data_IF_914151534834
#
_entry.id   IF_914151534834
#
_cell.length_a   1.000
_cell.length_b   1.000
_cell.length_c   1.000
_cell.angle_alpha   90.00
_cell.angle_beta   90.00
_cell.angle_gamma   90.00
#
_symmetry.space_group_name_H-M   'P 1'
#
loop_
_entity.id
_entity.type
_entity.pdbx_description
1 polymer ?
#
# COMPACT_ATOMS: atom_id res chain seq x y z
N UNK A 1 15.31 11.64 10.02
CA UNK A 1 15.32 10.93 11.38
C UNK A 1 13.68 10.84 11.29
N UNK A 2 13.20 9.76 12.42
CA UNK A 2 12.06 8.69 12.07
C UNK A 2 11.53 9.66 14.15
N UNK A 3 10.52 10.15 14.61
CA UNK A 3 10.01 10.10 15.70
C UNK A 3 8.81 9.82 16.06
N UNK A 4 8.46 9.07 16.73
CA UNK A 4 7.24 8.18 17.51
C UNK A 4 6.32 8.90 18.09
N UNK A 5 5.22 9.13 17.61
CA UNK A 5 3.80 9.45 18.32
C UNK A 5 2.78 8.53 18.72
N UNK A 6 2.59 8.72 19.99
CA UNK A 6 1.36 7.15 20.57
C UNK A 6 -0.02 8.14 21.47
N UNK A 7 -0.76 7.83 20.89
CA UNK A 7 -1.74 7.71 21.90
C UNK A 7 -2.45 6.86 23.04
N UNK A 8 -2.15 7.46 24.07
CA UNK A 8 -2.75 6.79 25.10
C UNK A 8 -4.02 6.86 25.80
N UNK A 9 -4.68 6.17 25.24
CA UNK A 9 -6.06 5.71 25.68
C UNK A 9 -6.52 5.71 27.20
N UNK A 10 -5.48 4.93 27.91
CA UNK A 10 -5.82 4.75 29.27
C UNK A 10 -6.07 5.60 30.24
N UNK A 11 -4.64 7.00 29.55
CA UNK A 11 -4.13 8.17 30.53
C UNK A 11 -4.91 9.45 29.80
N UNK A 12 -5.45 9.64 28.84
CA UNK A 12 -6.13 10.99 28.14
C UNK A 12 -4.61 11.82 27.82
N UNK A 13 -3.94 11.02 27.00
CA UNK A 13 -2.92 11.26 26.84
C UNK A 13 -2.05 11.20 25.17
N UNK A 14 -1.07 11.55 24.42
CA UNK A 14 -0.08 11.66 23.41
C UNK A 14 1.48 11.70 24.02
N UNK A 15 2.04 10.31 23.86
CA UNK A 15 3.48 10.16 23.78
C UNK A 15 4.18 10.37 22.83
N UNK A 16 4.90 11.34 22.85
CA UNK A 16 6.30 11.87 22.07
C UNK A 16 7.54 10.62 22.53
N UNK A 17 8.13 10.47 21.55
CA UNK A 17 9.81 9.57 21.95
C UNK A 17 10.60 10.18 20.81
N UNK A 18 11.62 10.91 20.81
CA UNK A 18 12.70 11.32 19.89
C UNK A 18 13.38 10.62 19.02
N UNK A 19 13.42 10.64 17.81
CA UNK A 19 14.89 9.49 17.46
C UNK A 19 16.18 10.22 17.29
N UNK A 20 17.19 9.23 17.54
CA UNK A 20 18.12 9.69 17.26
C UNK A 20 18.71 8.53 16.20
N UNK A 21 19.65 9.47 15.82
CA UNK A 21 20.44 8.72 14.45
C UNK A 21 20.85 7.29 14.64
N UNK A 22 21.23 6.83 15.85
CA UNK A 22 21.34 5.29 16.23
C UNK A 22 20.46 4.38 15.98
N UNK A 23 19.27 4.64 15.86
CA UNK A 23 17.71 3.99 16.21
C UNK A 23 16.94 3.88 17.26
N UNK A 24 17.90 4.76 18.59
CA UNK A 24 16.98 4.67 19.40
C UNK A 24 15.78 6.13 19.71
N UNK A 25 15.30 5.78 20.98
CA UNK A 25 14.34 6.61 21.24
C UNK A 25 14.51 7.68 22.62
N UNK A 26 14.70 8.72 22.49
CA UNK A 26 14.52 9.47 23.69
C UNK A 26 13.13 8.75 25.01
N UNK A 27 13.52 9.16 26.07
CA UNK A 27 12.40 9.13 27.37
C UNK A 27 10.80 9.75 26.53
N UNK A 28 9.68 9.06 26.85
CA UNK A 28 8.24 9.82 26.60
C UNK A 28 8.01 10.97 27.17
N UNK A 29 8.15 11.92 26.03
CA UNK A 29 7.44 12.82 26.57
C UNK A 29 6.06 12.91 26.21
N UNK A 30 5.15 13.36 27.85
CA UNK A 30 3.48 13.16 27.55
C UNK A 30 3.19 14.38 27.32
N UNK A 31 2.12 14.60 26.61
CA UNK A 31 1.10 15.95 26.49
C UNK A 31 -0.23 15.57 26.85
N UNK A 32 -0.96 15.85 27.93
CA UNK A 32 -2.59 15.50 28.37
C UNK A 32 -3.05 16.09 26.92
N UNK A 33 -4.15 15.07 26.72
CA UNK A 33 -5.04 15.24 25.84
C UNK A 33 -6.62 14.95 25.91
N UNK A 34 -7.36 15.92 25.89
CA UNK A 34 -8.64 15.73 26.18
C UNK A 34 -9.10 15.45 27.54
N UNK A 35 -10.21 15.24 28.24
CA UNK A 35 -10.62 14.86 29.34
C UNK A 35 -11.37 13.32 29.21
N UNK A 36 -11.32 12.72 28.21
CA UNK A 36 -12.17 11.40 28.21
C UNK A 36 -11.54 10.47 26.53
N UNK A 37 -10.62 9.50 26.91
CA UNK A 37 -10.39 8.55 25.71
C UNK A 37 -9.98 9.04 24.27
N UNK A 38 -8.86 9.48 24.20
CA UNK A 38 -7.76 9.87 23.08
C UNK A 38 -8.00 8.57 22.26
N UNK A 39 -8.64 8.23 20.89
CA UNK A 39 -8.37 7.45 20.18
C UNK A 39 -7.96 7.22 18.91
N UNK A 40 -7.33 8.28 18.56
CA UNK A 40 -6.05 8.51 16.63
C UNK A 40 -5.80 9.78 17.39
N UNK A 41 -4.35 9.65 16.73
CA UNK A 41 -3.26 10.49 16.40
C UNK A 41 -2.89 11.32 15.36
N UNK A 42 -2.75 11.69 14.98
CA UNK A 42 -2.62 12.19 12.88
C UNK A 42 -0.74 13.21 13.14
N UNK A 43 -0.22 13.58 12.35
CA UNK A 43 1.37 14.06 12.15
C UNK A 43 1.03 15.16 10.79
N UNK A 44 1.01 16.23 10.81
CA UNK A 44 0.67 16.41 9.83
C UNK A 44 1.15 18.58 9.60
N UNK A 45 2.05 18.83 8.75
CA UNK A 45 2.32 20.70 9.03
C UNK A 45 0.77 21.33 8.77
N UNK A 46 0.03 21.25 10.05
CA UNK A 46 -0.78 22.65 9.94
C UNK A 46 -0.71 23.63 9.69
N UNK A 47 0.08 24.37 9.95
CA UNK A 47 0.47 25.96 9.72
C UNK A 47 1.53 26.27 8.73
N UNK A 48 1.82 25.15 7.67
CA UNK A 48 2.69 25.84 6.36
C UNK A 48 4.06 25.76 6.99
N UNK A 49 4.09 25.58 8.05
CA UNK A 49 5.74 26.55 8.69
C UNK A 49 6.76 25.27 8.82
N UNK A 50 6.79 24.21 7.75
CA UNK A 50 7.49 22.83 7.58
C UNK A 50 8.08 21.94 9.12
N UNK A 51 6.73 22.18 9.68
CA UNK A 51 7.50 21.69 11.00
C UNK A 51 5.79 20.86 11.30
N UNK A 52 6.03 19.22 12.04
CA UNK A 52 4.72 18.65 11.57
C UNK A 52 4.66 18.53 12.98
N UNK A 53 3.16 18.73 13.22
CA UNK A 53 2.40 19.35 13.98
C UNK A 53 1.35 17.94 14.42
N UNK A 54 0.40 17.98 15.91
CA UNK A 54 -0.16 16.71 16.22
C UNK A 54 -1.63 17.20 16.08
N UNK A 55 -2.53 16.57 15.45
CA UNK A 55 -4.32 16.69 16.22
C UNK A 55 -4.63 15.17 16.58
N UNK A 56 -5.28 15.03 17.76
CA UNK A 56 -5.64 14.30 18.40
C UNK A 56 -7.17 14.36 18.51
N UNK A 57 -7.45 12.99 18.40
CA UNK A 57 -9.04 12.62 18.37
C UNK A 57 -10.22 12.48 19.91
N UNK A 58 -10.67 12.85 20.66
CA UNK A 58 -11.36 12.49 21.62
C UNK A 58 -12.75 11.76 21.45
N UNK A 59 -12.45 10.48 21.97
CA UNK A 59 -14.00 9.71 21.25
C UNK A 59 -15.12 10.01 22.31
N UNK A 60 -14.54 10.20 23.99
CA UNK A 60 -15.07 10.19 24.88
C UNK A 60 -15.63 11.58 25.41
N UNK A 61 -15.55 12.49 24.59
CA UNK A 61 -15.89 14.51 24.27
C UNK A 61 -15.82 14.87 22.84
N UNK A 62 -16.14 15.84 23.37
CA UNK A 62 -17.03 16.52 22.00
C UNK A 62 -15.76 17.51 21.17
N UNK A 63 -14.50 16.47 20.90
CA UNK A 63 -13.73 17.56 20.96
C UNK A 63 -12.37 17.10 20.13
N UNK A 64 -11.32 17.45 19.33
CA UNK A 64 -10.13 17.32 19.21
C UNK A 64 -9.00 18.42 19.74
N UNK A 65 -8.00 17.84 19.70
CA UNK A 65 -6.65 18.29 19.98
C UNK A 65 -6.20 18.46 19.32
N UNK A 66 -5.65 20.05 19.17
CA UNK A 66 -4.65 20.31 17.94
C UNK A 66 -2.95 21.24 18.78
N UNK A 67 -1.68 20.34 18.38
CA UNK A 67 -0.61 20.77 19.65
C UNK A 67 0.05 21.51 18.46
N UNK A 68 0.96 21.85 18.34
CA UNK A 68 1.63 22.98 17.32
C UNK A 68 3.38 22.67 17.81
N UNK A 69 3.83 22.23 17.30
CA UNK A 69 5.31 22.25 17.40
C UNK A 69 6.37 23.50 17.46
N UNK A 70 7.29 23.48 18.28
CA UNK A 70 8.29 24.26 18.79
C UNK A 70 9.48 24.59 18.09
N UNK A 71 9.67 23.52 16.69
CA UNK A 71 11.03 23.61 16.07
C UNK A 71 11.61 22.83 16.80
N UNK A 72 11.90 21.95 18.39
CA UNK A 72 12.43 20.99 18.95
C UNK A 72 12.00 19.64 19.55
N UNK A 73 11.21 19.40 18.52
CA UNK A 73 9.95 18.26 18.79
C UNK A 73 9.21 18.59 20.56
N UNK A 74 9.14 19.55 20.45
CA UNK A 74 8.11 19.53 21.83
C UNK A 74 6.93 20.70 21.28
N UNK A 75 5.83 20.64 22.04
CA UNK A 75 4.37 20.22 21.66
C UNK A 75 3.67 21.76 22.37
N UNK A 76 3.33 22.50 21.82
CA UNK A 76 2.28 23.84 22.46
C UNK A 76 1.46 22.64 23.58
N UNK A 77 0.87 24.02 24.87
CA UNK A 77 -0.47 23.34 24.85
C UNK A 77 -1.67 22.42 24.70
N UNK A 78 -2.61 21.48 24.49
CA UNK A 78 -3.73 21.63 23.39
C UNK A 78 -4.71 22.82 23.22
N UNK A 79 -4.58 22.58 21.76
CA UNK A 79 -5.87 23.47 21.50
C UNK A 79 -7.25 22.47 21.44
N UNK A 80 -8.63 22.77 22.38
CA UNK A 80 -9.18 22.43 22.15
C UNK A 80 -10.12 22.63 20.81
N UNK A 81 -10.74 21.95 20.14
CA UNK A 81 -11.93 22.32 19.11
C UNK A 81 -12.94 21.30 19.17
N UNK A 82 -13.99 22.01 19.17
CA UNK A 82 -15.39 21.33 19.80
C UNK A 82 -16.00 20.86 18.22
N UNK A 83 -15.80 19.80 18.57
CA UNK A 83 -16.80 18.67 17.33
C UNK A 83 -18.25 18.30 17.35
N UNK A 84 -18.73 18.92 18.04
CA UNK A 84 -20.39 18.60 18.12
C UNK A 84 -20.79 16.98 18.56
N UNK A 85 -20.12 16.59 18.49
CA UNK A 85 -20.27 14.62 18.65
C UNK A 85 -19.67 13.91 19.34
N UNK A 86 -20.19 12.72 20.20
CA UNK A 86 -18.95 12.27 21.07
C UNK A 86 -18.57 11.16 20.63
N UNK A 87 -18.16 10.68 19.41
CA UNK A 87 -17.91 10.02 18.73
C UNK A 87 -17.12 10.03 17.80
N UNK A 88 -16.03 10.76 17.90
CA UNK A 88 -15.23 10.66 17.39
C UNK A 88 -13.69 9.67 17.16
N UNK A 89 -13.67 9.14 15.85
CA UNK A 89 -12.99 7.53 16.26
C UNK A 89 -11.59 7.91 15.10
N UNK A 90 -11.50 8.61 14.26
CA UNK A 90 -10.57 8.92 13.20
C UNK A 90 -10.18 10.24 12.84
N UNK A 91 -9.54 10.50 11.98
CA UNK A 91 -9.11 11.66 11.96
C UNK A 91 -7.74 11.87 10.39
N UNK A 92 -8.04 13.00 9.50
CA UNK A 92 -7.75 13.05 8.54
C UNK A 92 -7.21 14.32 8.42
N UNK A 93 -5.87 14.85 7.59
CA UNK A 93 -5.27 15.99 7.49
C UNK A 93 -4.96 16.27 6.17
N UNK A 94 -5.95 17.31 5.19
CA UNK A 94 -5.64 17.93 4.31
C UNK A 94 -5.62 19.08 3.86
N UNK A 95 -4.79 20.00 2.56
CA UNK A 95 -5.03 21.41 2.55
C UNK A 95 -6.31 20.98 1.12
N UNK A 96 -7.52 21.31 1.87
CA UNK A 96 -8.86 21.39 1.29
C UNK A 96 -9.02 22.15 0.35
N UNK A 97 -8.74 23.86 0.65
CA UNK A 97 -9.24 24.75 -0.08
C UNK A 97 -8.28 25.81 -0.42
N UNK A 98 -7.26 24.93 -1.02
CA UNK A 98 -5.63 25.09 -1.54
C UNK A 98 -5.23 26.35 -0.81
N UNK A 99 -5.37 27.18 0.05
CA UNK A 99 -5.11 28.18 0.21
C UNK A 99 -3.79 29.12 0.24
N UNK A 100 -2.98 28.75 -0.76
CA UNK A 100 -1.47 29.22 -0.63
C UNK A 100 -1.87 31.05 0.28
N UNK A 101 -1.40 30.56 1.43
CA UNK A 101 -1.50 31.87 2.35
C UNK A 101 0.21 32.19 2.44
N UNK A 102 0.38 33.06 1.63
CA UNK A 102 1.85 33.83 1.73
C UNK A 102 2.64 33.43 0.81
N UNK A 103 2.58 32.76 -0.05
CA UNK A 103 3.87 31.86 -0.84
C UNK A 103 4.66 30.64 0.02
N UNK A 104 3.74 30.08 1.22
CA UNK A 104 3.66 28.62 1.62
C UNK A 104 2.51 28.12 1.45
N UNK A 105 2.62 26.57 1.36
CA UNK A 105 1.71 25.77 0.47
C UNK A 105 0.97 25.84 2.08
N UNK A 106 -0.64 25.85 1.84
CA UNK A 106 -1.18 25.57 2.19
C UNK A 106 -1.86 24.99 3.78
N UNK A 107 -2.97 25.56 4.33
CA UNK A 107 -3.12 25.02 5.74
C UNK A 107 -3.67 23.57 5.73
N UNK A 108 -3.44 22.68 5.93
CA UNK A 108 -3.44 21.47 6.25
C UNK A 108 -5.32 21.72 6.89
N UNK A 109 -6.54 21.27 6.36
CA UNK A 109 -7.90 21.09 6.93
C UNK A 109 -8.34 20.00 7.30
N UNK A 110 -8.54 19.97 8.94
CA UNK A 110 -9.14 18.43 9.91
C UNK A 110 -10.22 18.46 9.36
N UNK A 111 -10.30 17.13 9.31
CA UNK A 111 -11.44 16.41 9.12
C UNK A 111 -12.54 15.31 9.92
N UNK A 112 -13.26 15.49 10.03
CA UNK A 112 -13.55 14.72 11.26
C UNK A 112 -14.94 13.89 10.47
N UNK A 113 -15.46 12.52 10.51
CA UNK A 113 -17.11 12.20 10.34
C UNK A 113 -17.29 11.60 11.96
N UNK A 114 -18.14 11.82 12.70
CA UNK A 114 -19.07 11.65 13.38
C UNK A 114 -20.25 10.69 12.99
N UNK A 115 -20.74 9.83 13.27
CA UNK A 115 -21.92 9.31 13.55
C UNK A 115 -22.71 9.26 12.33
N UNK A 116 -23.05 10.55 11.89
CA UNK A 116 -24.15 11.62 11.29
C UNK A 116 -23.78 12.63 10.79
N UNK A 117 -22.45 12.90 11.00
CA UNK A 117 -22.13 14.56 10.08
C UNK A 117 -20.94 14.39 9.29
N UNK A 118 -20.19 15.18 8.54
CA UNK A 118 -18.52 15.49 8.49
C UNK A 118 -18.36 16.81 8.56
N UNK A 119 -17.32 17.13 9.22
CA UNK A 119 -16.92 18.97 10.38
C UNK A 119 -15.93 19.27 9.64
N UNK A 120 -15.45 20.15 9.39
CA UNK A 120 -14.04 21.10 8.40
C UNK A 120 -13.71 22.03 9.65
N UNK A 121 -11.95 22.08 9.92
CA UNK A 121 -11.48 23.24 10.34
C UNK A 121 -10.85 23.61 9.26
N UNK A 122 -10.69 25.01 9.44
CA UNK A 122 -9.46 26.32 8.52
C UNK A 122 -8.74 26.64 9.87
N UNK A 123 -7.21 26.12 9.62
CA UNK A 123 -6.19 26.08 10.82
C UNK A 123 -5.56 27.94 10.88
N UNK A 124 -6.28 28.56 9.81
CA UNK A 124 -5.62 29.87 10.28
C UNK A 124 -6.71 30.88 10.94
N UNK A 125 -8.37 30.53 10.62
CA UNK A 125 -9.14 31.02 11.43
C UNK A 125 -10.08 30.26 12.54
N UNK A 126 -9.69 29.22 12.53
CA UNK A 126 -10.72 28.46 13.22
C UNK A 126 -12.09 28.20 13.21
N UNK A 127 -12.49 28.47 12.08
CA UNK A 127 -13.93 28.65 11.84
C UNK A 127 -14.31 27.30 11.08
N UNK A 128 -15.77 26.57 11.72
CA UNK A 128 -16.20 25.41 11.44
C UNK A 128 -16.86 25.47 10.15
N UNK A 129 -16.78 24.56 9.00
CA UNK A 129 -17.66 24.52 7.94
C UNK A 129 -18.37 22.91 8.00
N UNK A 130 -19.32 23.15 7.59
CA UNK A 130 -20.36 21.73 7.42
C UNK A 130 -21.14 21.38 5.81
N UNK A 131 -20.67 19.85 5.60
CA UNK A 131 -21.26 19.38 4.79
C UNK A 131 -22.19 18.01 5.04
N UNK A 132 -23.32 17.97 4.93
CA UNK A 132 -24.75 17.37 5.21
C UNK A 132 -24.47 16.23 3.94
N UNK A 133 -23.86 15.38 4.41
CA UNK A 133 -24.15 14.12 3.30
C UNK A 133 -24.70 13.27 3.77
N UNK A 134 -26.29 12.85 3.46
CA UNK A 134 -27.67 12.23 3.67
C UNK A 134 -27.22 11.15 3.45
N UNK A 135 -26.16 10.13 3.07
CA UNK A 135 -26.61 8.31 2.15
C UNK A 135 -26.10 7.57 3.39
N UNK A 136 -25.53 7.94 4.44
CA UNK A 136 -24.29 6.56 5.22
C UNK A 136 -24.63 6.98 6.70
N UNK A 137 -24.68 5.52 6.59
CA UNK A 137 -25.16 4.90 8.06
C UNK A 137 -24.78 4.35 9.54
N UNK A 138 -23.40 4.02 8.95
CA UNK A 138 -22.67 3.50 10.29
C UNK A 138 -21.03 3.76 9.68
N UNK A 139 -19.69 4.65 9.97
CA UNK A 139 -18.70 4.58 9.37
C UNK A 139 -17.46 4.56 9.85
N UNK A 140 -17.17 4.23 9.40
CA UNK A 140 -15.35 4.21 10.36
C UNK A 140 -14.20 4.85 8.97
N UNK A 141 -12.84 5.69 9.12
CA UNK A 141 -12.81 6.45 8.08
C UNK A 141 -10.88 6.13 8.68
N UNK A 142 -10.29 6.10 7.23
CA UNK A 142 -9.10 6.07 7.25
C UNK A 142 -8.48 7.52 6.49
N UNK A 143 -7.67 7.84 7.05
CA UNK A 143 -6.60 8.86 6.29
C UNK A 143 -5.48 7.69 5.51
N UNK A 144 -5.39 8.39 4.28
CA UNK A 144 -4.38 7.22 3.57
C UNK A 144 -3.26 8.06 4.22
N UNK A 145 -2.60 6.86 4.44
CA UNK A 145 -1.07 6.36 5.53
C UNK A 145 -0.34 5.74 3.98
N UNK A 146 0.20 7.07 3.07
CA UNK A 146 1.14 7.15 2.50
C UNK A 146 2.15 7.86 2.81
N UNK A 147 3.19 6.72 3.41
CA UNK A 147 4.40 7.36 3.76
C UNK A 147 5.19 7.75 2.32
N UNK A 148 4.82 8.86 1.72
CA UNK A 148 5.49 9.67 0.33
C UNK A 148 5.31 10.49 0.21
N UNK A 149 6.28 11.70 0.27
CA UNK A 149 5.63 12.89 -0.89
C UNK A 149 4.56 12.97 -1.44
N UNK A 150 3.75 13.81 -1.40
CA UNK A 150 2.49 14.38 -2.20
C UNK A 150 1.34 13.26 -2.98
N UNK A 151 0.34 12.73 -2.24
CA UNK A 151 -0.71 12.56 -2.93
C UNK A 151 -1.91 12.21 -1.73
N UNK A 152 -2.52 13.55 -1.52
CA UNK A 152 -4.56 13.66 -1.80
C UNK A 152 -4.53 12.86 -2.75
N UNK A 153 -5.21 12.04 -2.75
CA UNK A 153 -5.71 11.15 -3.42
C UNK A 153 -6.78 11.73 -4.45
N UNK A 154 -6.25 11.89 -5.97
CA UNK A 154 -6.98 12.39 -6.68
C UNK A 154 -7.61 11.15 -7.69
N UNK A 155 -9.34 11.09 -7.00
CA UNK A 155 -10.20 10.18 -7.57
C UNK A 155 -11.79 10.69 -7.81
N UNK A 156 -11.87 11.48 -9.06
CA UNK A 156 -11.34 11.36 -10.30
C UNK A 156 -10.11 12.09 -10.57
N UNK A 157 -9.65 12.19 -11.62
CA UNK A 157 -8.32 12.73 -12.01
C UNK A 157 -9.44 14.07 -12.71
N UNK A 158 -9.82 15.13 -11.83
CA UNK A 158 -10.30 15.95 -11.65
C UNK A 158 -9.43 17.75 -11.07
N UNK A 159 -8.16 17.25 -10.72
CA UNK A 159 -7.72 18.18 -9.40
C UNK A 159 -8.28 18.06 -8.76
N UNK A 160 -9.14 17.92 -8.12
CA UNK A 160 -9.99 17.78 -6.71
C UNK A 160 -9.68 16.92 -5.59
N UNK A 161 -9.37 16.92 -3.96
CA UNK A 161 -9.26 16.50 -3.41
C UNK A 161 -10.68 15.21 -3.24
N UNK A 162 -10.00 14.11 -3.45
CA UNK A 162 -10.86 13.22 -3.20
C UNK A 162 -11.12 12.56 -2.06
N UNK A 163 -11.54 11.96 -0.90
CA UNK A 163 -12.22 11.11 0.45
C UNK A 163 -12.63 9.88 0.07
N UNK A 164 -12.15 8.74 0.68
CA UNK A 164 -12.77 7.21 0.74
C UNK A 164 -13.41 7.48 2.19
N UNK A 165 -14.59 6.76 1.97
CA UNK A 165 -15.33 6.46 3.28
C UNK A 165 -15.88 5.57 3.23
N UNK A 166 -15.21 4.40 4.35
CA UNK A 166 -15.78 3.04 4.57
C UNK A 166 -17.19 3.17 5.76
N UNK A 167 -17.64 2.24 4.96
CA UNK A 167 -19.15 2.26 5.55
C UNK A 167 -19.22 0.61 6.10
N UNK A 168 -18.99 0.07 7.07
CA UNK A 168 -18.89 -1.16 7.93
C UNK A 168 -20.16 -1.68 7.61
N UNK A 169 -21.39 -0.71 8.08
CA UNK A 169 -22.98 -1.41 8.23
C UNK A 169 -23.68 -1.94 6.74
N UNK A 170 -23.02 -1.14 5.69
CA UNK A 170 -23.47 -1.71 4.40
C UNK A 170 -22.78 -2.62 3.43
N UNK A 171 -21.33 -2.94 3.94
CA UNK A 171 -20.41 -3.72 2.87
C UNK A 171 -20.39 -2.82 1.42
N UNK A 172 -19.60 -1.82 2.07
CA UNK A 172 -19.85 -0.68 0.56
C UNK A 172 -18.65 0.91 1.46
N UNK A 173 -17.51 0.74 -0.13
CA UNK A 173 -17.23 2.22 0.26
C UNK A 173 -17.83 3.26 -0.63
N UNK A 174 -17.81 4.45 -0.02
CA UNK A 174 -18.44 5.72 -0.86
C UNK A 174 -16.98 6.74 -1.49
N UNK A 175 -17.29 7.42 -2.16
CA UNK A 175 -16.24 8.28 -2.65
C UNK A 175 -16.79 9.23 -3.20
N UNK A 176 -17.11 10.36 -2.04
CA UNK A 176 -17.39 11.85 -2.46
C UNK A 176 -16.91 12.64 -3.31
N UNK A 177 -17.16 12.85 -4.44
CA UNK A 177 -16.38 13.52 -5.22
C UNK A 177 -15.98 14.94 -5.29
N UNK A 178 -14.74 15.79 -4.91
CA UNK A 178 -14.24 16.94 -4.89
C UNK A 178 -15.03 17.53 -5.53
N UNK A 179 -15.82 18.74 -5.67
CA UNK A 179 -16.87 19.49 -6.87
C UNK A 179 -16.14 21.16 -6.65
N UNK A 180 -16.17 21.86 -5.33
CA UNK A 180 -15.12 22.99 -5.02
C UNK A 180 -13.73 23.16 -4.44
N UNK A 181 -13.15 24.06 -3.53
CA UNK A 181 -12.23 24.03 -2.62
C UNK A 181 -13.41 23.59 -1.30
N UNK A 182 -14.40 23.71 -1.12
CA UNK A 182 -14.78 23.51 0.28
C UNK A 182 -16.31 22.28 -0.01
N UNK A 183 -16.63 21.89 -1.27
CA UNK A 183 -18.08 21.04 -1.44
C UNK A 183 -17.58 19.79 -2.16
N UNK A 184 -18.58 18.55 -1.39
CA UNK A 184 -18.47 17.33 -2.11
C UNK A 184 -19.76 17.06 -2.71
N UNK A 185 -19.68 16.26 -4.05
CA UNK A 185 -20.95 15.99 -4.95
C UNK A 185 -21.06 14.51 -3.93
N UNK A 186 -22.67 14.08 -5.07
CA UNK A 186 -22.99 12.50 -4.31
C UNK A 186 -21.90 11.76 -4.71
N UNK A 187 -21.68 10.91 -3.69
CA UNK A 187 -20.54 9.74 -3.58
C UNK A 187 -21.09 9.03 -4.78
N UNK A 188 -19.80 8.43 -4.90
CA UNK A 188 -19.77 6.67 -5.84
C UNK A 188 -19.85 6.01 -4.87
N UNK A 189 -20.65 4.68 -4.72
CA UNK A 189 -20.48 3.93 -3.83
C UNK A 189 -20.07 2.40 -4.25
N UNK A 190 -19.00 1.83 -3.77
CA UNK A 190 -19.07 0.67 -4.63
C UNK A 190 -18.78 -0.56 -3.67
N UNK A 191 -19.84 -1.57 -3.49
CA UNK A 191 -20.19 -2.60 -3.24
C UNK A 191 -18.64 -3.38 -2.43
N UNK A 192 -18.55 -3.67 -1.29
CA UNK A 192 -17.02 -4.81 -0.80
C UNK A 192 -18.06 -6.03 -0.21
N UNK A 193 -16.83 -6.85 0.00
CA UNK A 193 -17.64 -8.10 1.05
C UNK A 193 -17.92 -7.30 2.28
N UNK A 194 -17.85 -8.08 3.67
CA UNK A 194 -18.96 -8.20 4.78
C UNK A 194 -17.82 -7.25 5.79
N UNK A 195 -18.15 -6.45 6.46
CA UNK A 195 -16.86 -5.98 7.76
C UNK A 195 -15.68 -4.74 7.01
N UNK A 196 -15.98 -3.96 5.97
CA UNK A 196 -14.88 -3.15 5.41
C UNK A 196 -14.42 -2.53 6.99
N UNK A 197 -12.93 -2.60 6.74
CA UNK A 197 -12.54 -2.52 8.10
C UNK A 197 -11.65 -1.11 8.25
N UNK A 198 -10.34 -1.18 7.08
CA UNK A 198 -9.46 -0.25 6.63
C UNK A 198 -9.32 -0.46 5.10
N UNK A 199 -8.67 0.50 4.65
CA UNK A 199 -8.33 1.01 2.94
C UNK A 199 -7.30 1.56 2.63
N UNK A 200 -6.13 1.58 2.14
CA UNK A 200 -5.29 2.79 1.50
C UNK A 200 -5.27 2.73 0.06
N UNK A 201 -4.09 3.36 -0.74
CA UNK A 201 -4.65 3.68 -1.92
C UNK A 201 -2.93 3.18 -2.57
N UNK A 202 -2.62 2.58 -3.72
CA UNK A 202 -1.19 2.72 -4.16
C UNK A 202 -1.83 2.22 -5.47
N UNK A 203 -0.85 2.09 -6.74
CA UNK A 203 -0.69 1.04 -7.61
C UNK A 203 -0.13 -0.20 -7.69
N UNK A 204 -1.11 -1.17 -6.94
CA UNK A 204 -1.14 -2.00 -7.08
C UNK A 204 -0.63 -3.06 -8.66
N UNK A 205 -0.42 -2.72 -9.67
CA UNK A 205 -0.32 -3.50 -10.59
C UNK A 205 0.58 -2.64 -11.80
N UNK A 206 1.17 -1.48 -11.40
CA UNK A 206 1.89 -0.40 -12.13
C UNK A 206 1.98 -0.13 -12.95
N UNK A 207 0.17 -0.15 -13.20
CA UNK A 207 0.15 0.99 -14.40
C UNK A 207 -0.08 3.06 -14.62
N UNK A 208 0.43 2.74 -13.82
CA UNK A 208 0.57 4.56 -12.72
C UNK A 208 -0.75 5.39 -12.63
N UNK A 209 -1.72 4.41 -12.71
CA UNK A 209 -3.49 4.04 -11.92
C UNK A 209 -3.38 4.04 -10.83
N UNK A 210 -3.88 4.82 -9.68
CA UNK A 210 -3.89 4.73 -8.06
C UNK A 210 -5.08 3.64 -8.46
N UNK A 211 -5.40 2.89 -7.31
CA UNK A 211 -6.28 1.46 -7.12
C UNK A 211 -6.78 1.59 -5.43
N UNK A 212 -7.59 0.94 -5.36
CA UNK A 212 -7.70 0.56 -3.45
C UNK A 212 -7.56 -0.28 -3.17
N UNK A 213 -7.04 -0.62 -2.27
CA UNK A 213 -6.98 -1.87 -1.37
C UNK A 213 -7.74 -1.62 -0.24
N UNK A 214 -8.40 -3.14 0.60
CA UNK A 214 -9.69 -2.79 1.13
C UNK A 214 -9.21 -4.07 2.33
N UNK A 215 -9.32 -3.76 3.79
CA UNK A 215 -9.41 -4.94 4.39
C UNK A 215 -10.92 -5.31 4.89
N UNK A 216 -11.21 -6.82 4.85
CA UNK A 216 -12.94 -7.23 4.84
C UNK A 216 -13.08 -7.96 6.25
N UNK A 217 -12.89 -7.35 7.13
CA UNK A 217 -12.60 -8.34 8.66
C UNK A 217 -13.70 -9.56 8.87
N UNK A 218 -14.44 -9.73 8.20
CA UNK A 218 -15.90 -10.29 8.49
C UNK A 218 -15.86 -11.65 7.16
N UNK A 219 -15.31 -11.37 6.32
CA UNK A 219 -14.75 -11.96 5.25
C UNK A 219 -13.45 -12.77 5.56
N UNK A 220 -12.59 -12.41 5.93
CA UNK A 220 -11.23 -12.68 6.16
C UNK A 220 -10.45 -12.73 4.51
N UNK A 221 -11.02 -11.57 4.47
CA UNK A 221 -10.25 -11.05 2.81
C UNK A 221 -9.34 -9.93 3.04
N UNK A 222 -8.57 -9.40 1.93
CA UNK A 222 -8.19 -8.27 1.97
C UNK A 222 -8.54 -8.04 0.29
N UNK A 223 -9.25 -6.98 -0.27
CA UNK A 223 -10.03 -6.45 -1.76
C UNK A 223 -9.00 -5.64 -2.53
N UNK A 224 -8.74 -5.65 -3.32
CA UNK A 224 -8.11 -4.70 -4.42
C UNK A 224 -9.27 -4.51 -5.63
N UNK A 225 -9.43 -3.07 -5.66
CA UNK A 225 -10.64 -2.39 -6.58
C UNK A 225 -9.21 -1.47 -7.80
N UNK A 226 -9.01 -1.79 -8.60
CA UNK A 226 -7.85 -1.65 -9.88
C UNK A 226 -9.22 -0.40 -9.92
N UNK A 227 -8.03 0.91 -10.25
CA UNK A 227 -8.56 1.89 -10.71
C UNK A 227 -8.51 1.99 -12.35
N UNK A 228 -9.36 2.57 -13.25
CA UNK A 228 -10.00 2.94 -14.61
C UNK A 228 -9.30 4.46 -15.05
N UNK A 229 -8.46 4.95 -14.39
CA UNK A 229 -8.03 6.93 -14.39
C UNK A 229 -9.02 7.58 -14.98
N UNK A 230 -10.35 7.04 -14.99
CA UNK A 230 -11.43 7.93 -15.32
C UNK A 230 -12.41 8.29 -14.20
N UNK A 231 -12.09 8.31 -13.39
CA UNK A 231 -12.51 8.20 -11.46
C UNK A 231 -13.68 6.52 -11.16
N UNK A 232 -13.79 6.02 -12.24
CA UNK A 232 -14.27 4.98 -12.09
C UNK A 232 -12.78 3.33 -11.58
N UNK A 233 -13.76 2.44 -10.53
CA UNK A 233 -13.11 1.63 -10.22
C UNK A 233 -13.71 0.34 -10.53
N UNK A 234 -12.81 -0.66 -11.00
CA UNK A 234 -13.30 -1.90 -11.22
C UNK A 234 -13.96 -2.90 -10.31
N UNK A 235 -14.12 -3.97 -10.12
CA UNK A 235 -14.88 -4.88 -9.39
C UNK A 235 -13.78 -5.61 -8.21
N UNK A 236 -14.17 -6.11 -7.44
CA UNK A 236 -13.20 -6.09 -6.51
C UNK A 236 -12.38 -7.49 -6.67
N UNK A 237 -11.32 -7.45 -6.78
CA UNK A 237 -10.20 -8.84 -6.91
C UNK A 237 -9.96 -8.96 -5.35
N UNK A 238 -10.20 -10.25 -4.59
CA UNK A 238 -10.41 -10.50 -3.61
C UNK A 238 -9.54 -11.46 -2.79
N UNK A 239 -8.24 -11.45 -2.05
CA UNK A 239 -7.33 -12.62 -1.55
C UNK A 239 -8.03 -12.62 -0.10
N UNK A 240 -7.43 -14.11 -0.33
CA UNK A 240 -8.00 -15.01 1.46
C UNK A 240 -6.19 -14.15 2.34
N UNK A 241 -6.87 -14.21 3.92
CA UNK A 241 -5.98 -13.34 4.98
C UNK A 241 -6.33 -14.35 5.79
N UNK A 242 -5.45 -14.41 7.39
CA UNK A 242 -6.07 -14.96 8.32
C UNK A 242 -7.19 -14.10 8.98
N UNK A 243 -7.50 -14.51 10.00
CA UNK A 243 -9.30 -14.11 10.72
C UNK A 243 -8.80 -12.31 11.22
N UNK A 244 -10.43 -11.86 10.56
CA UNK A 244 -10.26 -10.53 11.28
C UNK A 244 -9.27 -9.94 10.88
N UNK A 245 -8.83 -9.36 9.66
CA UNK A 245 -7.80 -8.50 9.09
C UNK A 245 -8.13 -7.27 9.26
N UNK A 246 -7.40 -6.14 9.97
CA UNK A 246 -7.52 -4.86 10.72
C UNK A 246 -7.22 -3.73 10.00
N UNK A 247 -5.89 -3.82 9.83
CA UNK A 247 -4.72 -2.93 9.32
C UNK A 247 -3.99 -3.28 7.96
N UNK A 248 -3.58 -2.40 7.79
CA UNK A 248 -3.06 -2.13 5.97
C UNK A 248 -1.50 -1.76 6.32
N UNK A 249 -1.03 -2.27 5.44
CA UNK A 249 0.93 -1.62 5.74
C UNK A 249 1.35 -1.66 4.28
N UNK A 250 1.49 -0.79 3.21
CA UNK A 250 1.91 -0.74 1.94
C UNK A 250 3.82 -0.38 2.06
N UNK A 251 3.99 -1.35 0.56
CA UNK A 251 5.80 -0.97 0.69
C UNK A 251 6.01 -2.48 0.04
N UNK A 252 6.83 -1.96 -1.06
CA UNK A 252 7.72 -2.92 -1.59
C UNK A 252 8.17 -3.28 -0.31
N UNK A 253 7.97 -4.62 -0.08
CA UNK A 253 8.48 -5.18 0.91
C UNK A 253 9.88 -6.68 0.79
N UNK A 254 10.08 -6.98 -0.47
CA UNK A 254 11.04 -7.65 -1.77
C UNK A 254 11.76 -7.34 -2.22
N UNK A 255 11.65 -5.86 -2.44
CA UNK A 255 12.23 -4.46 -3.03
C UNK A 255 12.12 -5.01 -4.59
N UNK A 256 11.06 -5.77 -5.45
CA UNK A 256 10.60 -6.53 -6.93
C UNK A 256 10.16 -5.20 -7.29
N UNK A 257 10.25 -3.51 -6.64
CA UNK A 257 9.37 -2.83 -7.38
C UNK A 257 8.28 -2.98 -7.67
N UNK A 258 7.35 -3.54 -7.12
CA UNK A 258 5.70 -3.67 -6.90
C UNK A 258 5.61 -3.49 -5.55
N UNK A 259 4.60 -2.77 -5.08
CA UNK A 259 3.57 -2.61 -4.14
C UNK A 259 3.14 -3.87 -3.28
N UNK A 260 3.48 -4.56 -2.41
CA UNK A 260 3.32 -5.12 -1.16
C UNK A 260 2.19 -5.17 -0.32
N UNK A 261 1.10 -5.39 0.02
CA UNK A 261 0.48 -5.69 1.11
C UNK A 261 0.34 -6.14 1.99
N UNK A 262 0.48 -5.27 3.42
CA UNK A 262 0.33 -6.58 4.74
C UNK A 262 -0.69 -6.33 5.75
N UNK A 263 -1.55 -7.33 5.94
CA UNK A 263 -2.76 -7.17 6.62
C UNK A 263 -2.57 -7.79 7.76
N UNK A 264 -3.21 -7.25 9.40
CA UNK A 264 -2.90 -7.58 10.35
C UNK A 264 -4.48 -8.19 10.98
N UNK A 265 -4.28 -9.81 11.11
CA UNK A 265 -5.41 -10.20 11.77
C UNK A 265 -5.32 -10.47 13.04
N UNK A 266 -6.35 -9.71 13.48
CA UNK A 266 -6.28 -9.42 14.65
C UNK A 266 -6.65 -10.24 15.87
N UNK A 267 -7.67 -11.73 15.22
CA UNK A 267 -8.10 -12.50 15.77
C UNK A 267 -7.17 -13.74 15.86
N UNK A 268 -6.13 -14.08 15.18
CA UNK A 268 -5.56 -15.60 14.78
C UNK A 268 -3.44 -14.64 15.54
N UNK A 269 -4.18 -13.44 15.59
CA UNK A 269 -2.58 -12.78 16.06
C UNK A 269 -1.24 -13.00 15.40
N UNK A 270 -1.66 -12.99 13.81
CA UNK A 270 -1.21 -13.18 12.74
C UNK A 270 -1.12 -12.12 12.00
N UNK A 271 0.05 -12.14 10.80
CA UNK A 271 -0.42 -10.65 9.78
C UNK A 271 0.17 -12.13 8.37
N UNK A 272 -0.66 -11.17 7.53
CA UNK A 272 -1.01 -11.90 6.04
C UNK A 272 0.24 -11.03 5.15
N UNK A 273 1.08 -11.63 4.38
CA UNK A 273 1.92 -10.72 3.62
C UNK A 273 1.10 -11.46 2.01
N UNK A 274 0.55 -10.15 1.18
CA UNK A 274 0.22 -10.54 -0.37
C UNK A 274 1.44 -9.48 -1.21
N UNK A 275 2.04 -10.51 -1.85
CA UNK A 275 3.13 -10.49 -2.75
C UNK A 275 2.57 -9.64 -3.77
N UNK A 276 3.05 -8.44 -4.61
CA UNK A 276 2.79 -8.07 -6.06
C UNK A 276 3.26 -9.15 -6.56
N UNK A 277 2.68 -9.57 -7.92
CA UNK A 277 3.04 -10.93 -8.71
C UNK A 277 3.00 -10.51 -9.81
N UNK A 278 4.10 -11.94 -10.51
CA UNK A 278 4.80 -11.97 -12.03
C UNK A 278 3.99 -11.73 -12.98
N UNK A 279 4.20 -11.00 -14.25
CA UNK A 279 3.19 -10.47 -14.99
C UNK A 279 4.41 -10.68 -16.17
N UNK A 280 4.04 -11.43 -17.56
CA UNK A 280 5.48 -12.26 -18.56
C UNK A 280 4.86 -11.10 -19.93
N UNK A 281 3.37 -10.71 -19.96
CA UNK A 281 3.29 -9.98 -21.48
C UNK A 281 2.52 -8.79 -20.86
N UNK A 282 3.34 -8.20 -19.30
CA UNK A 282 2.52 -7.03 -19.11
C UNK A 282 1.23 -6.51 -19.27
N UNK A 283 0.30 -7.34 -18.97
CA UNK A 283 -0.99 -7.64 -19.07
C UNK A 283 -1.15 -8.01 -17.31
N UNK A 284 -1.92 -6.99 -16.69
CA UNK A 284 -2.06 -7.32 -15.31
C UNK A 284 -2.89 -8.65 -14.81
N UNK A 285 -2.38 -9.78 -15.18
CA UNK A 285 -3.40 -11.26 -15.03
C UNK A 285 -1.94 -12.38 -15.09
N UNK A 286 -1.74 -13.02 -13.87
CA UNK A 286 -1.37 -14.18 -13.56
C UNK A 286 -1.04 -15.16 -14.67
N UNK A 287 0.61 -15.14 -14.75
CA UNK A 287 1.19 -16.08 -15.92
C UNK A 287 1.35 -17.12 -15.52
N UNK A 288 1.54 -18.68 -16.25
CA UNK A 288 2.68 -19.48 -15.19
C UNK A 288 3.97 -19.60 -16.62
N UNK A 289 4.90 -19.85 -16.18
CA UNK A 289 6.31 -20.49 -16.50
C UNK A 289 6.35 -21.65 -16.08
N UNK A 290 6.68 -22.89 -17.32
CA UNK A 290 6.89 -24.32 -17.01
C UNK A 290 8.62 -24.37 -17.79
N UNK A 291 8.97 -25.75 -16.81
CA UNK A 291 9.97 -26.20 -17.56
C UNK A 291 9.75 -28.06 -18.09
N UNK A 292 9.35 -27.56 -18.99
CA UNK A 292 9.32 -29.06 -19.70
C UNK A 292 10.16 -30.35 -19.66
N UNK A 293 11.25 -30.64 -18.98
CA UNK A 293 12.58 -31.63 -19.19
C UNK A 293 12.33 -32.80 -19.85
N UNK A 294 11.09 -33.65 -19.85
CA UNK A 294 10.91 -34.34 -21.08
C UNK A 294 11.19 -33.94 -22.31
N UNK A 295 10.42 -33.13 -22.53
CA UNK A 295 10.30 -32.42 -24.06
C UNK A 295 11.44 -30.85 -24.10
N UNK A 296 12.64 -30.98 -23.46
CA UNK A 296 13.69 -30.12 -23.81
C UNK A 296 13.61 -28.79 -24.04
N UNK A 297 12.37 -28.23 -23.44
CA UNK A 297 11.73 -26.71 -23.47
C UNK A 297 11.17 -26.33 -22.35
N UNK A 298 10.92 -24.79 -22.30
CA UNK A 298 10.38 -24.29 -21.41
C UNK A 298 8.64 -23.51 -21.88
N UNK A 299 8.21 -23.12 -21.22
CA UNK A 299 6.73 -22.61 -21.64
C UNK A 299 6.05 -21.84 -20.63
N UNK A 300 5.34 -20.77 -21.69
CA UNK A 300 4.68 -19.87 -20.95
C UNK A 300 2.80 -19.94 -21.47
N UNK A 301 2.02 -20.13 -20.00
CA UNK A 301 0.56 -19.65 -19.94
C UNK A 301 0.31 -18.43 -19.67
N UNK A 302 -0.36 -17.55 -20.60
CA UNK A 302 -1.16 -16.18 -20.63
C UNK A 302 -2.16 -16.59 -19.98
N UNK A 303 -2.37 -15.57 -18.26
CA UNK A 303 -3.64 -15.44 -17.83
C UNK A 303 -4.76 -15.06 -18.27
N UNK A 304 -5.73 -15.20 -17.82
CA UNK A 304 -7.32 -14.58 -18.42
C UNK A 304 -7.95 -14.13 -17.28
N UNK A 305 -7.12 -13.81 -16.03
CA UNK A 305 -7.27 -13.17 -14.72
C UNK A 305 -8.87 -14.10 -14.22
N UNK A 306 -9.33 -15.22 -14.77
CA UNK A 306 -10.68 -15.98 -13.83
C UNK A 306 -10.10 -17.46 -13.79
N UNK A 307 -8.77 -17.52 -13.94
CA UNK A 307 -8.53 -18.97 -13.45
C UNK A 307 -8.56 -19.72 -14.75
N UNK A 308 -8.21 -19.13 -15.90
CA UNK A 308 -8.56 -19.54 -17.02
C UNK A 308 -6.86 -19.25 -17.64
N UNK A 309 -5.93 -19.97 -18.63
CA UNK A 309 -5.11 -19.77 -19.23
C UNK A 309 -5.20 -20.40 -20.71
N UNK A 310 -4.23 -19.81 -21.35
CA UNK A 310 -3.95 -19.84 -22.97
C UNK A 310 -3.89 -21.44 -22.85
N UNK A 311 -3.67 -21.94 -24.13
CA UNK A 311 -2.60 -22.92 -24.80
C UNK A 311 -1.41 -22.58 -24.72
N UNK A 312 -0.12 -23.26 -24.08
CA UNK A 312 1.32 -23.03 -23.47
C UNK A 312 1.94 -22.56 -25.23
N UNK A 313 2.53 -21.55 -24.97
CA UNK A 313 3.91 -21.13 -25.69
C UNK A 313 4.81 -21.56 -24.95
N UNK A 314 5.71 -22.58 -26.28
CA UNK A 314 6.63 -23.41 -26.34
C UNK A 314 7.86 -22.41 -26.86
N UNK A 315 8.85 -22.31 -25.99
CA UNK A 315 10.66 -22.17 -26.48
C UNK A 315 11.46 -23.00 -26.08
N UNK A 316 11.96 -23.04 -27.36
CA UNK A 316 13.23 -24.01 -27.34
C UNK A 316 14.54 -23.53 -26.47
N UNK A 317 15.12 -24.63 -25.51
CA UNK A 317 16.09 -23.70 -24.76
C UNK A 317 17.85 -25.12 -24.70
N UNK A 318 17.62 -25.14 -23.85
CA UNK A 318 18.72 -26.14 -23.22
C UNK A 318 18.24 -27.04 -22.84
N UNK A 319 18.93 -28.62 -23.06
CA UNK A 319 18.08 -29.96 -22.49
C UNK A 319 17.95 -30.11 -20.91
N UNK A 320 16.82 -30.89 -21.09
CA UNK A 320 16.36 -31.03 -19.69
C UNK A 320 16.52 -29.69 -18.26
N UNK A 321 15.07 -28.90 -19.01
CA UNK A 321 14.91 -27.75 -17.69
C UNK A 321 14.40 -28.23 -16.51
N UNK A 322 14.95 -28.12 -14.98
CA UNK A 322 14.81 -28.86 -14.09
C UNK A 322 14.01 -27.81 -13.05
N UNK A 323 14.26 -26.46 -13.16
CA UNK A 323 13.72 -25.30 -12.40
C UNK A 323 14.17 -24.11 -13.14
N UNK A 324 13.15 -23.44 -12.60
CA UNK A 324 13.03 -21.89 -13.15
C UNK A 324 12.58 -20.93 -12.21
N UNK A 325 13.50 -19.85 -12.57
CA UNK A 325 12.88 -18.11 -11.97
C UNK A 325 12.73 -17.41 -12.75
N UNK A 326 12.01 -16.34 -12.51
CA UNK A 326 11.97 -15.29 -13.06
C UNK A 326 11.87 -13.72 -12.21
N UNK A 327 12.27 -12.86 -13.57
CA UNK A 327 12.85 -11.47 -12.80
C UNK A 327 13.05 -10.67 -14.21
N UNK A 328 13.44 -9.83 -13.75
CA UNK A 328 13.94 -7.81 -14.67
C UNK A 328 15.50 -8.50 -14.35
N UNK A 329 15.81 -9.27 -15.51
CA UNK A 329 17.47 -9.19 -15.34
C UNK A 329 17.54 -7.96 -16.07
N UNK A 330 17.50 -7.19 -17.14
CA UNK A 330 18.23 -6.47 -17.85
C UNK A 330 16.94 -4.95 -17.92
N UNK A 331 16.65 -4.64 -16.07
CA UNK A 331 15.88 -3.30 -16.37
C UNK A 331 15.03 -2.54 -17.30
N UNK A 332 14.28 -3.55 -18.24
CA UNK A 332 12.88 -3.17 -19.07
C UNK A 332 11.38 -3.36 -18.89
N UNK A 333 11.30 -3.73 -17.61
CA UNK A 333 10.21 -3.98 -17.10
C UNK A 333 9.63 -4.99 -17.70
N UNK A 334 10.16 -5.94 -18.06
CA UNK A 334 9.33 -7.12 -18.99
C UNK A 334 9.89 -8.30 -18.22
N UNK A 335 9.37 -8.94 -17.57
CA UNK A 335 9.71 -10.69 -17.03
C UNK A 335 10.78 -10.91 -17.93
N UNK A 336 11.82 -11.86 -17.27
CA UNK A 336 12.61 -12.51 -18.26
C UNK A 336 12.73 -14.32 -17.15
N UNK A 337 13.56 -15.07 -17.96
CA UNK A 337 13.48 -16.27 -17.10
C UNK A 337 14.52 -16.78 -17.40
N UNK A 338 15.23 -16.94 -16.15
CA UNK A 338 16.36 -18.31 -15.99
C UNK A 338 15.96 -19.64 -15.79
N UNK A 339 16.71 -20.43 -16.38
CA UNK A 339 16.98 -22.07 -16.43
C UNK A 339 17.89 -22.48 -15.69
N UNK A 340 17.93 -23.64 -15.21
CA UNK A 340 18.47 -24.28 -15.17
C UNK A 340 18.23 -25.77 -15.58
N UNK A 341 19.73 -26.15 -16.31
CA UNK A 341 19.77 -27.00 -17.08
C UNK A 341 20.31 -28.53 -16.58
N UNK A 342 19.22 -29.80 -16.24
CA UNK A 342 20.60 -30.53 -15.37
C UNK A 342 21.75 -31.39 -16.71
N UNK A 343 21.18 -31.26 -17.97
CA UNK A 343 22.11 -31.75 -18.41
C UNK A 343 23.12 -31.02 -19.44
N UNK A 344 23.02 -29.69 -19.10
CA UNK A 344 23.39 -28.60 -19.55
C UNK A 344 24.68 -27.95 -18.75
N UNK A 345 25.53 -27.30 -18.42
CA UNK A 345 26.78 -27.33 -17.95
C UNK A 345 26.52 -25.90 -17.54
N UNK A 346 25.50 -25.14 -17.87
CA UNK A 346 24.99 -23.54 -17.66
C UNK A 346 23.73 -23.34 -16.76
N UNK A 347 23.45 -22.33 -17.23
CA UNK A 347 21.79 -21.78 -16.91
C UNK A 347 21.94 -20.95 -18.36
N UNK A 348 20.22 -20.97 -18.33
CA UNK A 348 20.12 -19.44 -19.41
C UNK A 348 19.02 -18.65 -19.33
N UNK A 349 19.31 -17.54 -19.68
CA UNK A 349 18.79 -16.77 -19.20
C UNK A 349 17.72 -16.45 -20.92
N UNK A 350 16.01 -16.20 -20.83
CA UNK A 350 15.28 -16.02 -21.84
C UNK A 350 15.05 -14.26 -21.56
N UNK A 351 15.78 -13.49 -21.92
CA UNK A 351 15.16 -12.19 -21.77
C UNK A 351 13.25 -12.01 -22.61
N UNK A 352 12.34 -11.12 -21.79
CA UNK A 352 11.18 -11.30 -22.06
C UNK A 352 11.31 -10.37 -23.27
N UNK A 353 10.27 -9.90 -24.13
CA UNK A 353 9.56 -8.79 -25.22
C UNK A 353 8.10 -8.90 -25.05
N UNK A 354 7.63 -8.61 -24.02
CA UNK A 354 6.03 -8.69 -24.00
C UNK A 354 5.67 -10.17 -24.61
N UNK A 355 4.35 -9.75 -24.57
CA UNK A 355 3.10 -10.91 -24.96
C UNK A 355 3.50 -12.24 -24.61
N UNK A 356 3.71 -12.42 -23.50
CA UNK A 356 4.86 -13.92 -23.03
C UNK A 356 6.18 -14.39 -23.98
N UNK A 357 6.60 -13.41 -24.91
CA UNK A 357 7.38 -13.97 -25.77
C UNK A 357 8.96 -13.47 -25.34
N UNK A 358 9.98 -14.70 -25.68
CA UNK A 358 11.15 -14.66 -24.98
C UNK A 358 11.89 -14.86 -26.12
N UNK A 359 12.78 -13.60 -26.45
CA UNK A 359 14.05 -13.89 -27.00
C UNK A 359 15.15 -15.36 -26.96
N UNK A 360 15.58 -15.35 -27.54
CA UNK A 360 16.71 -16.90 -27.85
C UNK A 360 17.08 -16.74 -26.66
N UNK A 361 17.31 -17.91 -25.74
CA UNK A 361 18.38 -17.90 -24.63
C UNK A 361 19.61 -17.77 -25.06
N UNK A 362 20.36 -16.80 -23.77
CA UNK A 362 21.56 -16.45 -23.70
C UNK A 362 21.82 -17.52 -22.19
N UNK A 363 22.81 -18.19 -22.60
CA UNK A 363 24.00 -19.48 -21.71
C UNK A 363 25.13 -18.61 -20.79
N UNK A 364 25.07 -19.00 -19.82
CA UNK A 364 25.84 -18.60 -18.58
C UNK A 364 26.53 -19.89 -18.34
N UNK A 365 28.05 -20.55 -18.10
CA UNK A 365 28.12 -21.41 -17.46
C UNK A 365 28.80 -21.22 -16.58
N UNK A 366 28.19 -22.34 -15.26
CA UNK A 366 27.84 -22.25 -13.94
C UNK A 366 29.15 -23.15 -13.23
N UNK A 367 29.75 -23.46 -13.69
CA UNK A 367 30.98 -24.33 -13.64
C UNK A 367 31.95 -24.88 -14.21
N UNK A 368 32.38 -26.25 -14.25
CA UNK A 368 33.18 -27.30 -14.59
C UNK A 368 32.24 -28.28 -15.38
N UNK A 369 33.12 -28.96 -16.34
CA UNK A 369 32.05 -29.68 -17.10
C UNK A 369 30.95 -30.96 -17.11
N UNK A 370 31.25 -31.00 -15.64
CA UNK A 370 29.51 -31.91 -15.04
C UNK A 370 28.97 -31.23 -14.02
N UNK A 371 28.76 -29.73 -14.49
CA UNK A 371 27.76 -28.95 -13.54
C UNK A 371 26.64 -29.18 -12.83
N UNK A 372 25.72 -29.91 -13.72
CA UNK A 372 24.29 -30.25 -13.84
C UNK A 372 23.85 -29.61 -12.68
N UNK A 373 23.30 -28.27 -13.38
CA UNK A 373 22.42 -27.34 -12.51
C UNK A 373 21.33 -27.85 -11.82
N UNK A 374 20.44 -28.04 -10.84
CA UNK A 374 19.26 -28.64 -10.61
C UNK A 374 18.20 -27.88 -10.15
N UNK A 375 18.49 -26.44 -9.02
CA UNK A 375 17.98 -25.70 -8.77
C UNK A 375 18.60 -23.97 -8.81
N UNK A 376 17.45 -23.23 -8.85
CA UNK A 376 18.09 -22.04 -8.97
C UNK A 376 17.07 -20.89 -7.98
N UNK A 377 17.82 -20.19 -7.85
CA UNK A 377 17.23 -18.71 -6.91
C UNK A 377 17.82 -17.43 -7.29
N UNK A 378 16.85 -16.42 -7.16
CA UNK A 378 16.64 -14.87 -7.67
C UNK A 378 16.16 -14.14 -6.97
N UNK A 379 17.56 -12.92 -6.63
CA UNK A 379 17.01 -12.04 -5.54
C UNK A 379 17.83 -11.36 -5.59
N UNK A 380 17.64 -9.96 -5.11
CA UNK A 380 19.55 -8.92 -4.97
C UNK A 380 20.03 -9.27 -3.73
N UNK A 381 20.80 -10.13 -3.80
CA UNK A 381 21.87 -10.38 -2.98
C UNK A 381 23.10 -10.09 -2.60
N UNK A 382 23.86 -9.02 -3.48
CA UNK A 382 24.73 -7.96 -3.41
C UNK A 382 24.35 -6.64 -3.13
N UNK A 383 22.79 -6.24 -2.96
CA UNK A 383 21.90 -5.17 -2.63
C UNK A 383 22.75 -4.04 -3.60
N UNK A 384 22.90 -4.30 -5.30
CA UNK A 384 23.41 -3.15 -5.75
C UNK A 384 21.80 -3.29 -6.78
N UNK A 385 21.08 -3.60 -6.60
CA UNK A 385 19.55 -3.67 -6.94
C UNK A 385 19.43 -3.87 -8.51
N UNK A 386 20.49 -5.29 -8.95
CA UNK A 386 20.38 -6.17 -9.52
C UNK A 386 19.92 -7.15 -9.21
N UNK A 387 19.35 -8.24 -9.87
CA UNK A 387 19.04 -9.39 -9.53
C UNK A 387 20.58 -10.48 -9.94
N UNK A 388 20.53 -11.02 -8.39
CA UNK A 388 21.76 -12.03 -8.87
C UNK A 388 21.04 -13.52 -9.17
N UNK A 389 21.80 -14.24 -9.44
CA UNK A 389 21.12 -15.91 -10.08
C UNK A 389 22.12 -16.83 -9.07
N UNK A 390 21.35 -17.14 -8.08
CA UNK A 390 22.54 -18.71 -7.40
C UNK A 390 21.92 -19.69 -7.82
N UNK A 391 22.10 -20.71 -8.34
CA UNK A 391 22.47 -22.06 -8.31
C UNK A 391 22.59 -23.12 -8.07
N UNK A 392 22.24 -24.29 -7.70
CA UNK A 392 22.96 -25.63 -7.04
C UNK A 392 23.05 -26.21 -8.24
N UNK A 393 24.83 -26.61 -7.83
CA UNK A 393 24.86 -28.04 -8.87
C UNK A 393 25.30 -29.08 -8.19
N UNK A 394 24.69 -30.24 -9.16
CA UNK A 394 24.96 -31.39 -8.24
C UNK A 394 25.85 -32.48 -8.72
N UNK A 395 26.16 -32.08 -9.85
CA UNK A 395 27.50 -32.76 -10.24
C UNK A 395 28.89 -32.30 -9.50
N UNK A 396 28.63 -31.21 -9.46
CA UNK A 396 29.99 -30.77 -8.49
C UNK A 396 29.84 -30.58 -6.92
N UNK A 397 28.77 -30.53 -6.14
CA UNK A 397 28.31 -30.70 -5.33
C UNK A 397 28.60 -29.08 -4.76
N UNK A 398 28.46 -27.88 -5.78
CA UNK A 398 28.88 -26.24 -5.31
C UNK A 398 27.50 -25.59 -5.33
N UNK A 399 27.93 -24.89 -4.61
CA UNK A 399 26.54 -23.73 -5.44
C UNK A 399 27.28 -22.11 -5.77
N UNK A 400 26.73 -21.54 -7.34
CA UNK A 400 27.44 -20.41 -7.68
C UNK A 400 26.66 -19.51 -7.62
N UNK A 401 26.75 -18.16 -8.18
CA UNK A 401 26.06 -17.22 -7.90
C UNK A 401 26.58 -16.26 -9.97
#
# INVERSE_FOLDING_TARGET
MLDIAVTNHGNNSVGVFLGYDNGTFSNQITYSVGTASPYATEVSDLNSDQRMNLVGTNRGINNIDVLLEYGNGTFTSPRMLSTGSSSSICIATADLNKDNHQGRKGGFGIFKIPKFKTIFYEPYIWEEFQVESTSFTRRKCFSILGFSKFQTSVFPPDNHLDIIVINNGTASIGIPLGFDEVTFESSMIYHTGFGPYSAAVGDFNNDHILDIVITESQDNIVSVLVGYGNGYLGKQSAYSTGSHPYFLALSDFNKDTRLDIVAGNYNDKTISILLGFGNFNNERLMDIGVANSGANNVGIFLGYGNSLFTSQMVFSGDSTPYSIAVGDFNRDDILDLVVASYASNNIGVFLGYGKGSLLRQKTFVTGGSNSQSISIAVADFSNDNFLDIVMTNYGENTVGV
#
